data_IF_092036389881
#
_entry.id   IF_092036389881
#
_cell.length_a   1.000
_cell.length_b   1.000
_cell.length_c   1.000
_cell.angle_alpha   90.00
_cell.angle_beta   90.00
_cell.angle_gamma   90.00
#
_symmetry.space_group_name_H-M   'P 1'
#
loop_
_entity.id
_entity.type
_entity.pdbx_description
1 polymer ?
#
# COMPACT_ATOMS: atom_id res chain seq x y z
N UNK A 1 -17.84 -8.92 -7.61
CA UNK A 1 -16.82 -7.76 -8.38
C UNK A 1 -15.30 -7.99 -7.98
N UNK A 2 -14.11 -7.60 -8.79
CA UNK A 2 -12.70 -7.70 -7.87
C UNK A 2 -12.62 -6.75 -7.42
N UNK A 3 -11.63 -6.47 -6.76
CA UNK A 3 -11.36 -5.33 -5.60
C UNK A 3 -9.92 -5.10 -5.76
N UNK A 4 -9.33 -4.21 -5.80
CA UNK A 4 -8.14 -3.37 -5.85
C UNK A 4 -7.63 -2.51 -4.31
N UNK A 5 -7.10 -3.26 -3.74
CA UNK A 5 -7.07 -3.00 -2.14
C UNK A 5 -5.38 -2.32 -2.09
N UNK A 6 -5.51 -0.88 -2.09
CA UNK A 6 -4.08 -0.59 -1.28
C UNK A 6 -3.64 -0.30 -0.07
N UNK A 7 -2.87 -0.77 -0.05
CA UNK A 7 -2.24 -1.38 1.57
C UNK A 7 -1.68 0.59 1.72
N UNK A 8 -2.06 1.17 2.76
CA UNK A 8 -1.24 1.89 2.89
C UNK A 8 0.15 2.06 4.45
N UNK A 9 1.04 2.26 4.06
CA UNK A 9 1.90 1.87 5.75
C UNK A 9 2.10 3.65 5.53
N UNK A 10 2.97 3.73 7.22
CA UNK A 10 3.57 5.17 7.36
C UNK A 10 4.53 5.59 6.51
N UNK A 11 4.70 6.55 5.66
CA UNK A 11 5.79 7.40 5.06
C UNK A 11 5.80 6.81 3.63
N UNK A 12 4.34 5.88 3.39
CA UNK A 12 3.89 5.95 1.45
C UNK A 12 4.33 7.04 0.83
N UNK A 13 5.12 6.79 -0.27
CA UNK A 13 4.82 8.03 -1.34
C UNK A 13 3.92 7.79 -1.80
N UNK A 14 3.13 9.13 -1.99
CA UNK A 14 2.08 8.96 -2.59
C UNK A 14 1.88 9.42 -4.39
N UNK A 15 2.94 9.02 -5.06
CA UNK A 15 3.04 9.14 -6.61
C UNK A 15 2.62 7.69 -6.34
N UNK A 16 3.71 6.47 -5.93
CA UNK A 16 3.21 5.03 -6.35
C UNK A 16 1.69 4.96 -5.53
N UNK A 17 0.77 5.66 -4.67
CA UNK A 17 -0.53 5.37 -4.80
C UNK A 17 -1.24 6.19 -5.82
N UNK A 18 -0.95 7.32 -6.15
CA UNK A 18 -1.99 8.24 -7.26
C UNK A 18 -1.83 7.79 -7.98
N UNK A 19 -0.70 7.12 -8.92
CA UNK A 19 -0.63 6.71 -10.23
C UNK A 19 -1.66 5.36 -10.34
N UNK A 20 -1.31 3.97 -9.90
CA UNK A 20 -2.01 3.19 -9.79
C UNK A 20 -3.72 3.30 -9.70
N UNK A 21 -4.31 4.20 -8.58
CA UNK A 21 -5.19 4.91 -8.24
C UNK A 21 -6.29 5.58 -9.29
N UNK A 22 -5.26 6.27 -9.97
CA UNK A 22 -5.82 7.33 -11.45
C UNK A 22 -6.13 6.07 -12.45
N UNK A 23 -5.38 5.00 -12.88
CA UNK A 23 -5.42 3.84 -13.35
C UNK A 23 -6.62 3.38 -13.43
N UNK A 24 -6.79 2.52 -12.14
CA UNK A 24 -7.91 2.16 -11.58
C UNK A 24 -9.36 3.02 -11.41
N UNK A 25 -8.99 3.87 -11.27
CA UNK A 25 -10.98 4.78 -11.29
C UNK A 25 -10.85 5.09 -12.96
N UNK A 26 -10.04 5.61 -13.37
CA UNK A 26 -10.62 5.54 -15.10
C UNK A 26 -10.82 4.25 -15.86
N UNK A 27 -10.07 3.17 -15.06
CA UNK A 27 -10.96 2.39 -16.09
C UNK A 27 -12.29 1.47 -15.62
N UNK A 28 -12.93 2.21 -14.04
CA UNK A 28 -14.03 2.07 -13.51
C UNK A 28 -15.17 2.96 -14.49
N UNK A 29 -14.68 4.02 -14.95
CA UNK A 29 -15.12 5.22 -15.80
C UNK A 29 -15.50 4.56 -16.91
N UNK A 30 -14.51 3.61 -17.88
CA UNK A 30 -14.24 2.81 -18.87
C UNK A 30 -15.69 1.93 -18.85
N UNK A 31 -16.23 1.26 -17.55
CA UNK A 31 -17.01 -0.13 -17.74
C UNK A 31 -16.55 -0.87 -17.40
N UNK A 32 -15.21 -1.10 -16.83
CA UNK A 32 -14.83 -2.58 -16.13
C UNK A 32 -15.22 -2.51 -14.54
N UNK A 33 -15.62 -3.56 -14.62
CA UNK A 33 -16.29 -3.56 -13.20
C UNK A 33 -15.08 -4.37 -12.18
N UNK A 34 -14.67 -3.30 -11.47
CA UNK A 34 -14.14 -3.25 -9.88
C UNK A 34 -14.48 -1.83 -9.20
N UNK A 35 -14.07 -2.66 -7.64
CA UNK A 35 -13.92 -1.60 -7.08
C UNK A 35 -12.68 -1.19 -6.02
N UNK A 36 -12.46 -0.24 -5.50
CA UNK A 36 -11.43 0.31 -4.94
C UNK A 36 -11.00 0.55 -4.14
N UNK A 37 -10.28 0.23 -2.32
CA UNK A 37 -10.49 0.59 -1.32
C UNK A 37 -8.62 0.67 -0.82
N UNK A 38 -8.02 1.43 0.49
CA UNK A 38 -7.82 2.16 0.74
C UNK A 38 -7.68 1.55 2.49
N UNK A 39 -6.76 0.31 2.84
CA UNK A 39 -6.44 -0.02 4.02
C UNK A 39 -5.19 0.13 4.37
N UNK A 40 -5.09 0.11 5.67
CA UNK A 40 -3.74 0.69 6.81
C UNK A 40 -3.95 0.13 7.99
N UNK A 41 -3.57 0.26 8.93
CA UNK A 41 -3.17 -0.19 10.50
C UNK A 41 -4.16 1.63 10.96
N UNK A 42 -3.65 2.13 10.80
CA UNK A 42 -4.60 4.02 11.15
C UNK A 42 -5.06 4.71 10.08
N UNK A 43 -6.36 4.90 10.55
CA UNK A 43 -7.05 6.17 9.87
C UNK A 43 -6.55 6.70 9.04
N UNK A 44 -5.36 7.45 9.31
CA UNK A 44 -4.75 8.63 9.28
C UNK A 44 -3.13 8.45 9.10
N UNK A 45 -2.89 7.85 7.48
CA UNK A 45 -1.62 7.61 6.72
C UNK A 45 -0.77 8.89 6.70
N UNK A 46 0.34 9.35 7.30
CA UNK A 46 1.06 10.19 6.72
C UNK A 46 2.07 9.70 5.72
N UNK A 47 2.34 10.58 4.43
CA UNK A 47 2.86 10.24 3.20
C UNK A 47 4.31 10.92 3.24
N UNK A 48 5.27 10.36 2.70
CA UNK A 48 6.50 11.23 2.47
C UNK A 48 6.75 12.59 2.24
N UNK A 49 5.74 12.71 1.51
CA UNK A 49 4.97 14.06 0.84
C UNK A 49 4.86 15.03 1.55
N UNK A 50 4.30 14.86 3.21
CA UNK A 50 3.50 15.37 3.86
C UNK A 50 1.79 15.28 3.80
N UNK A 51 1.11 15.18 3.01
CA UNK A 51 -0.39 14.92 2.65
C UNK A 51 -0.61 13.61 3.67
N UNK A 52 -1.53 13.78 4.15
CA UNK A 52 -2.15 12.57 5.02
C UNK A 52 -3.00 11.99 4.24
N UNK A 53 -3.45 10.34 4.20
CA UNK A 53 -4.30 9.90 3.47
C UNK A 53 -4.87 9.13 4.27
N UNK A 54 -6.59 9.16 4.08
CA UNK A 54 -7.73 8.41 4.80
C UNK A 54 -7.30 6.97 4.84
N UNK A 55 -7.44 5.80 5.09
CA UNK A 55 -7.46 4.21 5.01
C UNK A 55 -8.61 4.29 6.20
N UNK A 56 -9.11 2.61 5.63
CA UNK A 56 -9.80 2.00 6.31
C UNK A 56 -8.57 1.81 7.69
N UNK A 57 -9.52 1.12 8.74
CA UNK A 57 -8.51 0.21 9.38
C UNK A 57 -9.02 -1.11 9.52
N UNK A 58 -9.72 -1.49 8.53
CA UNK A 58 -10.46 -2.67 8.49
C UNK A 58 -10.05 -3.88 7.48
N UNK A 59 -9.60 -4.96 7.18
CA UNK A 59 -9.66 -5.14 5.73
C UNK A 59 -10.81 -5.95 5.22
N UNK A 60 -10.98 -5.60 4.73
CA UNK A 60 -11.98 -5.92 2.96
C UNK A 60 -12.16 -7.99 3.59
N UNK A 61 -12.87 -8.37 2.97
CA UNK A 61 -12.89 -9.88 2.32
C UNK A 61 -12.52 -9.98 1.43
N UNK A 62 -11.08 -10.58 1.36
CA UNK A 62 -10.27 -10.68 -0.08
C UNK A 62 -10.67 -12.09 -0.53
N UNK A 63 -10.53 -12.10 -2.00
CA UNK A 63 -11.19 -13.40 -2.97
C UNK A 63 -10.22 -13.66 -3.58
N UNK A 64 -9.83 -14.31 -4.39
CA UNK A 64 -8.72 -14.63 -4.93
C UNK A 64 -8.32 -14.09 -6.54
N UNK A 65 -9.11 -13.69 -7.43
CA UNK A 65 -9.19 -12.59 -7.61
C UNK A 65 -8.93 -11.01 -7.70
N UNK A 66 -9.03 -10.53 -5.83
CA UNK A 66 -8.40 -9.32 -5.65
C UNK A 66 -6.98 -9.27 -6.14
N UNK A 67 -7.04 -7.59 -6.40
CA UNK A 67 -5.68 -7.24 -6.38
C UNK A 67 -4.82 -6.45 -5.32
N UNK A 68 -4.11 -6.86 -4.32
CA UNK A 68 -3.42 -5.72 -3.47
C UNK A 68 -2.19 -5.66 -3.64
N UNK A 69 -2.26 -4.02 -3.61
CA UNK A 69 -0.93 -2.98 -4.41
C UNK A 69 -0.32 -2.61 -3.20
N UNK A 70 0.73 -2.93 -2.56
CA UNK A 70 1.86 -2.57 -1.81
C UNK A 70 2.71 -1.34 -2.79
N UNK A 71 2.04 0.15 -2.05
CA UNK A 71 3.08 0.84 -2.67
C UNK A 71 4.51 1.17 -2.08
N UNK A 72 5.11 1.54 -2.80
CA UNK A 72 6.75 1.89 -2.15
C UNK A 72 6.44 2.96 -0.77
N UNK A 73 7.83 2.68 -0.05
CA UNK A 73 7.47 3.19 1.29
C UNK A 73 9.05 4.49 1.65
N UNK A 74 9.33 4.68 2.49
CA UNK A 74 10.85 5.69 2.82
C UNK A 74 11.02 4.87 3.94
N UNK A 75 11.81 3.94 3.89
CA UNK A 75 12.80 3.22 5.12
C UNK A 75 13.60 4.54 5.46
N UNK A 76 13.14 5.42 6.03
CA UNK A 76 14.56 6.12 7.02
C UNK A 76 14.54 5.59 8.54
N UNK A 77 15.06 4.88 8.37
CA UNK A 77 16.81 4.75 8.75
C UNK A 77 17.68 4.80 8.28
N UNK A 78 18.53 6.01 7.56
CA UNK A 78 19.78 5.43 6.96
C UNK A 78 20.96 5.22 7.68
N UNK A 79 21.08 3.90 8.08
CA UNK A 79 22.05 3.49 9.09
C UNK A 79 23.15 3.32 8.09
N UNK A 80 24.39 3.59 8.36
CA UNK A 80 25.62 3.90 6.96
C UNK A 80 25.85 2.46 6.52
N UNK A 81 25.49 2.53 5.05
CA UNK A 81 25.59 0.93 4.10
C UNK A 81 27.13 0.84 4.16
N UNK A 82 27.18 -0.36 5.33
CA UNK A 82 28.48 -1.25 5.19
C UNK A 82 27.55 -2.33 4.54
N UNK A 83 28.58 -2.71 3.95
CA UNK A 83 28.66 -3.87 2.71
C UNK A 83 27.85 -4.71 2.77
N UNK A 84 27.27 -5.03 1.65
CA UNK A 84 26.46 -6.57 0.74
C UNK A 84 26.52 -7.32 1.45
N UNK A 85 25.03 -7.98 2.13
CA UNK A 85 24.50 -9.29 2.30
C UNK A 85 23.38 -9.83 1.81
N UNK A 86 23.08 -10.61 1.04
CA UNK A 86 22.19 -11.14 0.53
C UNK A 86 20.81 -11.30 0.88
N UNK A 87 20.08 -11.11 0.44
CA UNK A 87 18.38 -11.60 0.83
C UNK A 87 17.91 -11.22 2.50
N UNK A 88 17.85 -9.53 2.66
CA UNK A 88 16.31 -9.11 3.25
C UNK A 88 16.17 -8.50 2.51
N UNK A 89 14.90 -8.80 2.51
CA UNK A 89 13.60 -7.67 1.88
C UNK A 89 13.35 -6.62 2.80
N UNK A 90 13.20 -5.33 1.97
CA UNK A 90 13.16 -4.09 3.17
C UNK A 90 12.20 -4.39 4.20
N UNK A 91 12.66 -2.94 5.81
CA UNK A 91 11.84 -2.85 6.61
C UNK A 91 9.84 -2.91 6.32
N UNK A 92 9.42 -2.68 5.13
CA UNK A 92 8.11 -2.63 4.43
C UNK A 92 7.77 -3.61 4.44
N UNK A 93 8.15 -5.07 4.64
CA UNK A 93 6.61 -6.20 5.00
C UNK A 93 7.38 -6.47 6.42
N UNK A 94 8.42 -6.01 7.40
CA UNK A 94 8.81 -6.81 8.46
C UNK A 94 7.95 -6.27 9.93
N UNK A 95 6.38 -5.63 9.75
CA UNK A 95 5.63 -5.42 10.61
C UNK A 95 4.38 -6.98 10.82
N UNK A 96 4.79 -7.92 11.91
CA UNK A 96 4.39 -9.16 11.98
C UNK A 96 2.92 -8.84 12.01
N UNK A 97 2.11 -8.12 12.31
CA UNK A 97 0.57 -7.59 12.16
C UNK A 97 -0.13 -7.92 10.99
N UNK A 98 0.87 -8.27 9.92
CA UNK A 98 0.08 -7.98 8.40
C UNK A 98 0.21 -9.44 7.82
N UNK A 99 1.28 -10.47 8.54
CA UNK A 99 1.21 -12.00 8.42
C UNK A 99 0.37 -12.81 8.75
N UNK A 100 -0.65 -12.63 9.32
CA UNK A 100 -1.55 -13.34 10.20
C UNK A 100 -3.00 -12.60 10.13
N UNK A 101 -3.79 -13.85 9.08
CA UNK A 101 -4.48 -15.21 9.54
C UNK A 101 -4.91 -15.44 7.83
#
# INVERSE_FOLDING_TARGET
MPRVVFLLIPRVHLLDVAGPAQVFSTAADLGYDHTISYVSEDKDVATVQGLPLRADDTWPALAPEDLVIVPGCSTAVAAPRTTRSRTNWPACTRRRSWCAT
#
